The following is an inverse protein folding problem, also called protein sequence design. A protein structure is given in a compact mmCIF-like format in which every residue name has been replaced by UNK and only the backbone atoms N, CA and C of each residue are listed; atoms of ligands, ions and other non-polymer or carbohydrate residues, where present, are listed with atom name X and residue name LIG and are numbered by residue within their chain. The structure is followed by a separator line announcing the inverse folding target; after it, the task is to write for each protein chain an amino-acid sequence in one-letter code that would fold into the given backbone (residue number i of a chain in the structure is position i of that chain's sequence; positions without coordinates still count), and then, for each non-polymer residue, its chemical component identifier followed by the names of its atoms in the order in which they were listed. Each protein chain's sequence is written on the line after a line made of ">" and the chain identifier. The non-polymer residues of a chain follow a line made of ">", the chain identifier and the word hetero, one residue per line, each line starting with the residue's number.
data_IF_352184844041
#
_entry.id   IF_352184844041
#
_cell.length_a   1.000
_cell.length_b   1.000
_cell.length_c   1.000
_cell.angle_alpha   90.00
_cell.angle_beta   90.00
_cell.angle_gamma   90.00
#
_symmetry.space_group_name_H-M   'P 1'
#
loop_
_entity.id
_entity.type
_entity.pdbx_description
1 polymer ?
#
# COMPACT_ATOMS: atom_id res chain seq x y z
N UNK A 1 -12.19 -2.48 -20.44
CA UNK A 1 -11.56 -2.05 -19.29
C UNK A 1 -9.88 -1.34 -18.98
N UNK A 2 -9.95 -0.57 -18.35
CA UNK A 2 -8.56 -0.01 -18.00
C UNK A 2 -7.54 -1.12 -18.04
N UNK A 3 -6.90 -1.48 -18.45
CA UNK A 3 -5.61 -2.51 -17.79
C UNK A 3 -4.83 -1.72 -16.77
N UNK A 4 -4.53 -2.16 -15.74
CA UNK A 4 -3.03 -2.02 -15.09
C UNK A 4 -1.65 -1.19 -15.81
N UNK A 5 -1.42 -1.24 -17.11
CA UNK A 5 -0.47 -0.99 -18.06
C UNK A 5 -0.58 0.78 -17.87
N UNK A 6 -1.79 1.49 -17.27
CA UNK A 6 -1.39 2.59 -17.02
C UNK A 6 -0.27 2.94 -15.90
N UNK A 7 0.42 2.29 -15.10
CA UNK A 7 0.94 2.32 -14.09
C UNK A 7 2.69 2.12 -14.71
N UNK A 8 2.65 2.09 -16.18
CA UNK A 8 4.21 2.06 -16.61
C UNK A 8 4.53 3.31 -16.80
N UNK A 9 3.33 4.36 -16.91
CA UNK A 9 3.31 5.88 -17.72
C UNK A 9 3.10 6.76 -16.54
N UNK A 10 2.51 6.30 -15.69
CA UNK A 10 1.77 7.37 -14.23
C UNK A 10 1.96 6.81 -12.70
N UNK A 11 2.95 5.51 -12.70
CA UNK A 11 3.62 5.09 -11.63
C UNK A 11 1.78 4.09 -10.87
N UNK A 12 0.28 4.43 -11.24
CA UNK A 12 -0.31 3.82 -10.41
C UNK A 12 -1.52 3.29 -11.38
N UNK A 13 -2.16 3.45 -10.89
CA UNK A 13 -3.76 2.80 -11.39
C UNK A 13 -4.70 2.67 -10.10
N UNK A 14 -5.57 3.39 -10.70
CA UNK A 14 -6.83 3.50 -9.57
C UNK A 14 -8.69 2.59 -10.38
N UNK A 15 -8.72 1.25 -9.67
CA UNK A 15 -9.71 0.07 -10.27
C UNK A 15 -10.40 -0.15 -8.15
N UNK A 16 -11.09 -1.73 -8.66
CA UNK A 16 -12.22 -1.52 -7.36
C UNK A 16 -11.89 -3.70 -7.67
N UNK A 17 -12.01 -3.95 -6.42
CA UNK A 17 -11.68 -5.75 -6.00
C UNK A 17 -13.85 -5.77 -6.40
N UNK A 18 -13.81 -7.35 -6.49
CA UNK A 18 -15.41 -7.20 -6.09
C UNK A 18 -15.77 -7.20 -4.46
N UNK A 19 -16.70 -6.91 -4.62
CA UNK A 19 -17.65 -6.72 -3.86
C UNK A 19 -17.74 -7.38 -2.62
N UNK A 20 -17.96 -8.81 -2.86
CA UNK A 20 -18.09 -9.70 -1.69
C UNK A 20 -16.85 -10.12 -1.14
N UNK A 21 -15.84 -9.81 -1.77
CA UNK A 21 -14.29 -9.82 -1.02
C UNK A 21 -13.85 -8.94 -0.70
N UNK A 22 -13.92 -7.32 -0.86
CA UNK A 22 -14.17 -6.34 -0.18
C UNK A 22 -14.89 -6.68 1.14
N UNK A 23 -16.06 -7.02 1.37
CA UNK A 23 -17.21 -7.59 2.43
C UNK A 23 -16.71 -8.17 3.09
N UNK A 24 -15.87 -9.17 2.63
CA UNK A 24 -14.88 -10.33 3.36
C UNK A 24 -14.09 -9.36 3.96
N UNK A 25 -13.40 -8.90 3.75
CA UNK A 25 -11.98 -8.43 4.05
C UNK A 25 -12.12 -7.64 4.94
N UNK A 26 -13.32 -6.56 4.94
CA UNK A 26 -13.99 -5.53 5.92
C UNK A 26 -14.24 -6.69 7.01
N UNK A 27 -15.50 -7.44 7.12
CA UNK A 27 -15.36 -8.50 8.33
C UNK A 27 -14.52 -8.62 9.29
N UNK A 28 -13.38 -9.45 8.85
CA UNK A 28 -12.07 -9.58 9.24
C UNK A 28 -11.92 -8.56 9.94
N UNK A 29 -11.07 -7.55 9.14
CA UNK A 29 -10.40 -6.56 9.54
C UNK A 29 -11.45 -5.67 10.98
N UNK A 30 -12.75 -6.24 11.04
CA UNK A 30 -13.68 -5.27 12.13
C UNK A 30 -13.45 -6.25 13.36
N UNK A 31 -12.90 -7.78 12.80
CA UNK A 31 -13.00 -8.68 14.06
C UNK A 31 -11.33 -8.33 14.60
N UNK A 32 -10.64 -8.14 14.08
CA UNK A 32 -8.76 -8.27 13.96
C UNK A 32 -8.56 -7.24 15.47
N UNK A 33 -7.29 -7.63 15.72
CA UNK A 33 -6.40 -7.18 17.31
C UNK A 33 -5.63 -5.87 16.37
N UNK A 34 -5.93 -4.60 17.08
CA UNK A 34 -4.46 -3.69 16.51
C UNK A 34 -3.98 -3.12 17.88
N UNK A 35 -2.40 -3.01 17.50
CA UNK A 35 -1.99 -2.39 18.39
C UNK A 35 -1.31 -0.77 17.93
N UNK A 36 -0.97 -0.20 18.56
CA UNK A 36 -0.99 1.20 17.96
C UNK A 36 0.66 1.62 17.91
N UNK A 37 1.00 2.07 16.75
CA UNK A 37 2.33 2.11 15.98
C UNK A 37 2.34 3.58 17.17
N UNK A 38 3.41 4.37 15.95
CA UNK A 38 3.98 5.88 16.68
C UNK A 38 2.91 6.88 16.79
N UNK A 39 3.15 7.81 17.74
CA UNK A 39 1.74 9.01 17.31
C UNK A 39 1.76 9.65 16.29
N UNK A 40 0.60 9.60 15.81
CA UNK A 40 -0.11 10.14 13.95
C UNK A 40 0.04 9.10 13.06
N UNK A 41 0.57 7.65 13.53
CA UNK A 41 0.06 6.65 12.32
C UNK A 41 -1.21 5.78 12.43
N UNK A 42 -1.28 4.81 11.98
CA UNK A 42 -2.39 4.58 11.78
C UNK A 42 -2.50 2.89 12.89
N UNK A 43 -2.97 2.69 13.52
CA UNK A 43 -2.96 1.12 14.27
C UNK A 43 -2.33 0.27 13.23
N UNK A 44 -1.43 -0.33 14.04
CA UNK A 44 -0.97 -2.15 13.08
C UNK A 44 -1.97 -3.06 13.15
N UNK A 45 -2.09 -4.15 12.61
CA UNK A 45 -2.98 -5.62 13.31
C UNK A 45 -1.74 -6.36 13.70
N UNK A 46 -2.19 -6.84 15.25
CA UNK A 46 -1.37 -7.79 16.12
C UNK A 46 -0.35 -8.43 15.65
N UNK A 47 -0.76 -9.12 14.22
CA UNK A 47 0.22 -10.26 13.44
C UNK A 47 0.97 -9.50 12.79
N UNK A 48 1.55 -8.25 12.69
CA UNK A 48 2.15 -7.68 11.62
C UNK A 48 3.59 -7.94 12.23
N UNK A 49 4.89 -8.00 11.40
CA UNK A 49 6.19 -7.79 11.63
C UNK A 49 6.93 -6.64 11.80
N UNK A 50 7.49 -6.03 12.25
CA UNK A 50 8.60 -5.08 12.35
C UNK A 50 8.88 -4.63 11.09
N UNK A 51 9.18 -6.07 10.02
CA UNK A 51 10.05 -5.75 8.47
C UNK A 51 8.54 -6.70 7.90
N UNK A 52 8.03 -5.76 7.00
CA UNK A 52 6.91 -6.38 6.71
C UNK A 52 6.99 -7.44 5.50
N UNK A 53 8.18 -7.41 4.27
CA UNK A 53 8.26 -8.61 3.97
C UNK A 53 8.72 -10.04 4.48
N UNK A 54 8.72 -10.22 5.54
CA UNK A 54 9.69 -11.18 6.11
C UNK A 54 7.99 -11.38 7.18
N UNK A 55 7.17 -10.82 7.24
CA UNK A 55 6.06 -11.21 7.78
C UNK A 55 5.60 -12.68 7.37
N UNK A 56 5.49 -13.88 8.30
CA UNK A 56 5.10 -14.97 8.65
C UNK A 56 3.86 -15.23 8.83
N UNK A 57 3.10 -14.61 9.51
CA UNK A 57 2.21 -14.44 10.94
C UNK A 57 0.88 -14.44 9.85
N UNK A 58 0.88 -14.13 8.92
CA UNK A 58 -0.56 -13.43 7.75
C UNK A 58 -1.35 -14.43 8.33
N UNK A 59 -2.76 -14.09 8.66
CA UNK A 59 -4.12 -14.76 8.49
C UNK A 59 -3.91 -15.42 7.18
N UNK A 60 -4.78 -16.52 6.73
CA UNK A 60 -5.10 -17.23 5.78
C UNK A 60 -5.82 -16.28 4.45
N UNK A 61 -7.13 -16.23 5.51
CA UNK A 61 -7.87 -15.40 5.04
C UNK A 61 -7.93 -13.81 4.60
N UNK A 62 -7.05 -13.41 4.82
CA UNK A 62 -5.92 -12.03 3.88
C UNK A 62 -4.95 -12.70 2.86
N UNK A 63 -3.89 -13.45 3.43
CA UNK A 63 -2.91 -14.18 2.41
C UNK A 63 -3.30 -14.99 1.39
N UNK A 64 -4.42 -15.95 1.15
CA UNK A 64 -4.69 -16.66 0.65
C UNK A 64 -5.76 -16.01 -0.95
N UNK A 65 -6.17 -15.25 -0.21
CA UNK A 65 -7.33 -14.12 -1.58
C UNK A 65 -6.34 -13.10 -2.13
N UNK A 66 -5.33 -12.12 -1.43
CA UNK A 66 -4.17 -11.53 -1.97
C UNK A 66 -3.11 -12.16 -2.83
N UNK A 67 -2.82 -13.59 -2.90
CA UNK A 67 -2.23 -14.08 -3.61
C UNK A 67 -3.21 -14.36 -5.38
N UNK A 68 -4.57 -14.38 -4.92
CA UNK A 68 -5.12 -14.36 -6.16
C UNK A 68 -5.67 -13.15 -6.91
N UNK A 69 -5.39 -12.40 -6.23
CA UNK A 69 -5.17 -10.38 -6.64
C UNK A 69 -4.18 -10.82 -7.45
N UNK A 70 -2.74 -10.95 -6.65
CA UNK A 70 -1.77 -10.86 -7.14
C UNK A 70 -1.29 -11.27 -8.74
N UNK A 71 -2.16 -12.78 -8.81
CA UNK A 71 -2.18 -13.95 -9.66
C UNK A 71 -3.37 -13.48 -10.65
N UNK A 72 -4.17 -12.52 -10.59
CA UNK A 72 -4.99 -11.91 -11.79
C UNK A 72 -5.18 -11.64 -13.03
N UNK A 73 -5.76 -11.29 -13.74
CA UNK A 73 -5.65 -11.02 -15.14
C UNK A 73 -5.20 -9.44 -15.26
N UNK A 74 -5.86 -8.85 -14.20
CA UNK A 74 -5.17 -7.69 -13.74
C UNK A 74 -3.66 -7.33 -13.79
N UNK A 75 -3.29 -8.18 -13.91
CA UNK A 75 -1.35 -8.41 -13.11
C UNK A 75 -0.88 -9.04 -14.23
N UNK A 76 -1.82 -9.55 -15.30
CA UNK A 76 -1.46 -11.00 -16.29
C UNK A 76 -0.12 -10.07 -17.08
N UNK A 77 -0.37 -9.05 -17.52
CA UNK A 77 1.11 -8.17 -18.38
C UNK A 77 2.16 -8.13 -17.78
N UNK A 78 1.44 -7.33 -16.08
CA UNK A 78 3.36 -7.50 -15.53
C UNK A 78 4.01 -8.34 -15.11
N UNK A 79 3.25 -9.84 -14.71
CA UNK A 79 3.60 -11.16 -14.49
C UNK A 79 4.05 -12.04 -15.90
N UNK A 80 4.14 -11.47 -17.20
CA UNK A 80 4.35 -11.33 -18.24
C UNK A 80 5.67 -11.39 -18.54
N UNK A 81 6.22 -9.45 -18.30
CA UNK A 81 7.64 -9.44 -18.68
C UNK A 81 8.53 -9.66 -16.91
N UNK A 82 7.84 -9.79 -16.21
CA UNK A 82 8.32 -9.76 -14.64
C UNK A 82 8.80 -10.84 -14.03
N UNK A 83 8.05 -12.26 -14.44
CA UNK A 83 7.33 -13.46 -13.72
C UNK A 83 6.44 -13.36 -12.62
N UNK A 84 6.10 -14.56 -12.56
CA UNK A 84 5.21 -14.67 -11.89
C UNK A 84 5.48 -14.65 -10.00
N UNK A 85 5.02 -13.62 -8.95
CA UNK A 85 5.26 -13.19 -7.96
C UNK A 85 5.71 -14.72 -7.31
N UNK A 86 6.90 -14.89 -6.91
CA UNK A 86 7.55 -15.79 -5.64
C UNK A 86 7.47 -15.70 -4.14
N UNK A 87 6.91 -14.30 -3.94
CA UNK A 87 6.38 -13.43 -2.55
C UNK A 87 5.32 -12.69 -3.13
N UNK A 88 4.24 -12.68 -2.04
CA UNK A 88 3.04 -12.21 -1.31
C UNK A 88 3.23 -11.74 0.33
N UNK A 89 3.46 -10.38 0.02
CA UNK A 89 3.35 -9.85 1.73
C UNK A 89 2.20 -8.94 1.89
N UNK A 90 1.31 -8.87 2.87
CA UNK A 90 0.09 -8.22 3.52
C UNK A 90 0.58 -7.65 4.87
N UNK A 91 -0.14 -6.37 4.77
CA UNK A 91 -0.32 -5.65 5.69
C UNK A 91 -1.45 -4.95 6.35
N UNK A 92 -2.05 -5.10 7.19
CA UNK A 92 -3.50 -4.72 7.63
C UNK A 92 -3.28 -2.87 8.48
N UNK A 93 -3.72 -2.24 8.14
CA UNK A 93 -3.70 -1.13 8.91
C UNK A 93 -5.11 -0.04 9.35
N UNK A 94 -5.24 0.20 10.60
CA UNK A 94 -6.85 0.81 10.99
C UNK A 94 -6.36 2.13 11.34
N UNK A 95 -6.66 3.59 10.18
CA UNK A 95 -6.26 5.20 10.55
C UNK A 95 -7.51 5.61 11.69
N UNK A 96 -6.83 5.98 12.29
CA UNK A 96 -8.12 7.10 13.42
C UNK A 96 -8.07 9.00 12.99
N UNK A 97 -8.76 9.54 13.38
CA UNK A 97 -8.65 10.94 13.02
C UNK A 97 -7.14 12.03 13.82
N UNK A 98 -6.84 12.43 13.08
CA UNK A 98 -5.13 13.06 13.07
C UNK A 98 -4.09 11.99 12.53
N UNK A 99 -4.15 10.66 12.56
CA UNK A 99 -3.14 9.89 11.56
C UNK A 99 -3.11 10.49 10.04
N UNK A 100 -2.19 10.68 9.70
CA UNK A 100 -1.62 10.66 8.08
C UNK A 100 -0.27 10.16 8.02
N UNK A 101 0.20 10.60 6.76
CA UNK A 101 1.32 9.98 6.43
C UNK A 101 2.05 10.97 5.44
N UNK A 102 3.35 11.05 5.61
CA UNK A 102 4.31 11.75 4.66
C UNK A 102 4.27 11.66 3.02
N UNK A 103 5.10 12.35 2.04
CA UNK A 103 5.11 11.89 1.02
C UNK A 103 6.58 10.79 0.93
N UNK A 104 6.43 9.75 0.64
CA UNK A 104 7.24 8.52 0.58
C UNK A 104 7.04 7.42 -0.60
N UNK A 105 7.82 6.30 -1.21
CA UNK A 105 8.14 5.19 -1.89
C UNK A 105 8.30 3.88 -0.59
N UNK A 106 7.64 2.97 -1.40
CA UNK A 106 7.97 2.02 -0.54
C UNK A 106 9.25 1.17 -0.97
N UNK A 107 9.78 1.38 -2.10
CA UNK A 107 11.35 1.28 -2.96
C UNK A 107 12.67 0.40 -1.56
N UNK A 108 12.37 1.17 -0.42
CA UNK A 108 13.06 0.49 0.51
C UNK A 108 13.06 -1.12 0.88
N UNK A 109 11.67 -1.21 0.40
CA UNK A 109 11.31 -3.02 0.49
C UNK A 109 11.31 -4.13 -0.47
N UNK A 110 12.22 -4.86 -1.04
CA UNK A 110 12.34 -5.52 -2.61
C UNK A 110 10.65 -5.70 -3.39
N UNK A 111 9.70 -5.92 -2.73
CA UNK A 111 8.84 -6.14 -3.44
C UNK A 111 8.33 -4.74 -4.68
N UNK A 112 7.70 -5.15 -5.50
CA UNK A 112 7.72 -4.86 -7.03
C UNK A 112 6.33 -3.96 -7.34
N UNK A 113 5.34 -4.72 -6.99
CA UNK A 113 4.09 -4.08 -7.42
C UNK A 113 3.25 -3.72 -5.66
N UNK A 114 2.47 -2.75 -5.43
CA UNK A 114 1.79 -2.83 -4.22
C UNK A 114 0.35 -2.23 -4.72
N UNK A 115 -0.54 -3.10 -3.98
CA UNK A 115 -1.98 -2.57 -4.27
C UNK A 115 -2.63 -2.24 -2.67
N UNK A 116 -2.95 -1.49 -2.59
CA UNK A 116 -4.07 -0.35 -0.87
C UNK A 116 -5.38 -0.74 -1.70
N UNK A 117 -5.98 -1.32 -0.58
CA UNK A 117 -7.31 -1.88 -0.50
C UNK A 117 -7.96 -1.17 0.42
N UNK A 118 -9.06 -0.18 -0.07
CA UNK A 118 -9.51 0.71 1.04
C UNK A 118 -11.36 -0.47 1.50
N UNK A 119 -11.37 -0.53 2.97
CA UNK A 119 -12.75 -1.22 3.30
C UNK A 119 -13.48 -0.05 4.65
N UNK A 120 -14.89 0.12 4.41
CA UNK A 120 -15.12 0.35 5.25
C UNK A 120 -16.72 0.51 5.29
N UNK A 121 -17.82 0.74 5.95
CA UNK A 121 -19.10 0.83 5.76
C UNK A 121 -19.79 2.06 5.47
N UNK A 122 -19.07 3.12 5.62
CA UNK A 122 -19.09 4.52 5.51
C UNK A 122 -18.84 5.09 4.30
N UNK A 123 -19.21 6.14 3.52
CA UNK A 123 -18.71 6.70 2.59
C UNK A 123 -17.66 7.96 2.85
N UNK A 124 -16.81 8.04 2.39
CA UNK A 124 -15.46 8.64 2.03
C UNK A 124 -15.75 10.25 1.24
N UNK A 125 -15.61 11.32 2.09
CA UNK A 125 -15.44 12.60 0.78
C UNK A 125 -14.46 12.88 1.44
N UNK A 126 -13.90 14.16 0.37
CA UNK A 126 -12.60 14.86 0.68
C UNK A 126 -12.83 15.93 2.33
N UNK A 127 -13.53 16.04 2.61
CA UNK A 127 -14.40 17.00 3.95
C UNK A 127 -13.81 15.91 4.91
N UNK A 128 -13.79 14.31 5.37
CA UNK A 128 -13.72 13.43 5.97
C UNK A 128 -12.11 13.29 5.75
N UNK A 129 -11.20 13.95 5.38
CA UNK A 129 -9.47 13.30 5.09
C UNK A 129 -9.16 12.51 4.60
N UNK A 130 -7.95 11.45 5.05
CA UNK A 130 -8.08 10.43 4.65
C UNK A 130 -7.33 9.97 3.30
N UNK A 131 -7.45 11.33 2.66
CA UNK A 131 -7.05 10.74 1.21
C UNK A 131 -5.65 10.32 0.90
N UNK A 132 -5.81 9.55 -0.07
CA UNK A 132 -4.42 8.86 -0.96
C UNK A 132 -4.48 9.81 -1.90
N UNK A 133 -3.18 10.72 -1.53
CA UNK A 133 -2.21 11.62 -2.71
C UNK A 133 -1.72 10.60 -3.15
N UNK A 134 -1.06 10.85 -4.76
CA UNK A 134 -0.75 10.04 -5.66
C UNK A 134 0.49 11.32 -6.21
N UNK A 135 1.44 11.34 -6.52
CA UNK A 135 1.93 12.42 -6.93
C UNK A 135 3.66 11.51 -7.48
N UNK A 136 4.50 12.52 -8.30
CA UNK A 136 5.47 12.61 -8.78
C UNK A 136 7.07 13.26 -8.49
N UNK A 137 7.91 13.10 -7.57
CA UNK A 137 8.72 13.98 -7.18
C UNK A 137 10.32 13.55 -7.80
N UNK A 138 11.50 14.55 -8.12
CA UNK A 138 12.82 14.21 -8.05
C UNK A 138 13.40 13.89 -7.05
N UNK A 139 14.28 12.63 -7.35
CA UNK A 139 14.79 11.55 -6.52
C UNK A 139 16.29 12.10 -5.93
N UNK A 140 17.60 11.61 -5.24
CA UNK A 140 18.40 11.30 -5.08
C UNK A 140 19.10 10.55 -6.00
N UNK A 141 20.58 10.50 -6.44
CA UNK A 141 20.34 8.68 -6.77
C UNK A 141 21.06 7.72 -6.06
N UNK A 142 20.08 7.91 -4.71
CA UNK A 142 19.70 6.49 -3.29
C UNK A 142 18.44 6.44 -3.93
N UNK A 143 17.40 7.19 -4.28
CA UNK A 143 15.95 7.34 -4.84
C UNK A 143 15.30 7.84 -3.14
N UNK A 144 15.83 8.87 -2.36
CA UNK A 144 15.02 9.42 -1.62
C UNK A 144 14.47 10.70 -2.37
N UNK A 145 13.15 11.29 -2.00
CA UNK A 145 12.35 12.56 -2.51
C UNK A 145 13.09 13.58 -2.38
N UNK A 146 13.86 14.54 -3.42
CA UNK A 146 14.74 15.71 -2.83
C UNK A 146 13.96 16.67 -2.04
N UNK A 147 12.78 17.29 -2.75
CA UNK A 147 11.84 18.20 -1.79
C UNK A 147 10.72 18.00 -1.88
N UNK A 148 9.95 17.63 -0.71
CA UNK A 148 8.37 17.02 -0.58
C UNK A 148 6.85 17.99 -0.73
N UNK A 149 7.93 19.32 -1.19
CA UNK A 149 7.17 20.53 -1.47
C UNK A 149 7.23 20.92 -3.17
N UNK A 150 7.90 20.14 -3.92
CA UNK A 150 7.87 19.91 -5.23
C UNK A 150 7.24 18.82 -5.77
N UNK A 151 6.39 17.81 -4.99
CA UNK A 151 5.49 16.92 -5.56
C UNK A 151 4.71 17.01 -6.26
N UNK A 152 4.41 16.69 -8.00
CA UNK A 152 3.34 16.97 -8.70
C UNK A 152 2.22 16.26 -8.61
N UNK A 153 1.32 16.35 -7.51
CA UNK A 153 0.00 15.92 -7.54
C UNK A 153 -0.61 15.42 -8.43
N UNK A 154 -0.88 14.26 -8.77
CA UNK A 154 -1.53 13.74 -10.04
C UNK A 154 -2.89 13.29 -10.00
N UNK A 155 -3.33 12.98 -8.43
CA UNK A 155 -4.75 12.28 -8.37
C UNK A 155 -4.71 12.09 -6.85
N UNK A 156 -5.84 12.58 -5.92
CA UNK A 156 -6.49 12.25 -4.92
C UNK A 156 -7.27 11.40 -4.80
N UNK A 157 -7.27 10.17 -3.81
CA UNK A 157 -8.38 9.11 -3.93
C UNK A 157 -9.33 9.20 -2.49
N UNK A 158 -10.44 9.26 -1.96
CA UNK A 158 -11.12 8.72 -1.15
C UNK A 158 -11.22 7.70 -0.68
N UNK A 159 -10.47 6.88 0.31
CA UNK A 159 -10.75 5.37 0.86
C UNK A 159 -12.27 5.19 0.96
N UNK A 160 -12.85 4.87 -0.04
CA UNK A 160 -14.31 4.22 -0.41
C UNK A 160 -13.91 2.64 -0.37
N UNK A 161 -15.11 2.17 0.33
CA UNK A 161 -14.89 0.66 0.07
C UNK A 161 -14.82 -0.39 -1.15
N UNK A 162 -14.22 -1.22 -1.18
CA UNK A 162 -13.61 -2.07 -2.64
C UNK A 162 -12.77 -1.10 -3.80
N UNK A 163 -12.27 0.29 -3.20
CA UNK A 163 -11.37 0.91 -3.85
C UNK A 163 -10.02 0.55 -3.77
N UNK A 164 -9.62 0.22 -5.10
CA UNK A 164 -7.90 -0.66 -5.38
C UNK A 164 -7.17 0.43 -6.24
N UNK A 165 -5.65 0.95 -4.44
CA UNK A 165 -4.95 1.45 -5.99
C UNK A 165 -3.86 0.89 -6.32
N UNK A 166 -3.24 0.12 -7.30
CA UNK A 166 -2.23 0.27 -7.31
C UNK A 166 -1.03 0.75 -8.24
N UNK A 167 0.20 0.54 -7.35
CA UNK A 167 1.36 1.37 -7.11
C UNK A 167 2.59 0.52 -7.70
N UNK A 168 3.41 1.24 -8.45
CA UNK A 168 4.87 0.40 -8.81
C UNK A 168 5.74 0.93 -7.82
N UNK A 169 6.26 -0.02 -7.28
CA UNK A 169 7.39 0.08 -6.35
C UNK A 169 8.81 0.15 -6.80
N UNK A 170 8.99 -0.39 -8.07
CA UNK A 170 9.95 -0.15 -8.69
C UNK A 170 11.17 1.24 -8.94
N UNK A 171 10.42 2.38 -9.04
CA UNK A 171 10.57 3.68 -9.04
C UNK A 171 9.81 4.27 -8.12
N UNK A 172 10.92 4.65 -7.41
CA UNK A 172 11.36 5.45 -6.83
C UNK A 172 11.05 7.39 -6.69
N UNK A 173 10.19 7.91 -7.88
CA UNK A 173 10.14 8.60 -8.79
C UNK A 173 8.29 9.01 -8.49
N UNK A 174 7.53 7.89 -8.83
CA UNK A 174 6.40 7.71 -7.73
C UNK A 174 6.37 7.65 -6.66
N UNK A 175 5.45 8.87 -5.82
CA UNK A 175 5.40 9.04 -4.56
C UNK A 175 4.01 9.00 -4.04
N UNK A 176 3.83 8.76 -2.76
CA UNK A 176 2.28 8.99 -2.09
C UNK A 176 2.29 9.38 -0.88
N UNK A 177 1.36 10.34 -0.28
CA UNK A 177 0.65 10.57 0.74
C UNK A 177 -0.43 10.26 2.00
N UNK A 178 -0.88 10.17 2.48
CA UNK A 178 -2.33 10.38 3.21
C UNK A 178 -2.35 11.27 4.01
N UNK A 179 -3.61 12.17 3.46
CA UNK A 179 -3.59 13.26 4.22
C UNK A 179 -4.42 13.19 5.16
N UNK A 180 -3.99 13.93 6.61
CA UNK A 180 -5.04 13.76 8.26
C UNK A 180 -5.95 13.05 8.30
N UNK A 181 -6.74 12.75 8.46
CA UNK A 181 -8.20 11.96 8.89
C UNK A 181 -8.94 12.93 10.25
N UNK A 182 -9.43 13.79 9.47
CA UNK A 182 -10.64 15.03 9.78
C UNK A 182 -11.95 14.43 10.82
N UNK A 183 -12.22 12.98 10.39
CA UNK A 183 -13.77 12.78 11.18
C UNK A 183 -12.63 11.60 12.06
N UNK A 184 -14.02 11.01 12.58
CA UNK A 184 -13.98 10.21 13.83
C UNK A 184 -14.00 8.45 12.93
N UNK A 185 -14.33 8.52 11.72
CA UNK A 185 -14.40 6.97 10.97
C UNK A 185 -13.26 6.17 10.81
N UNK A 186 -13.33 4.92 10.92
CA UNK A 186 -12.47 3.92 11.07
C UNK A 186 -11.71 3.89 9.83
N UNK A 187 -10.71 4.25 9.14
CA UNK A 187 -9.71 4.06 7.91
C UNK A 187 -9.30 2.38 7.78
N UNK A 188 -10.04 1.39 7.46
CA UNK A 188 -9.32 -0.01 7.27
C UNK A 188 -8.52 0.14 6.46
N UNK A 189 -7.40 -0.40 5.87
CA UNK A 189 -6.63 -0.59 4.80
C UNK A 189 -5.99 -1.70 4.85
N UNK A 190 -6.03 -2.76 3.78
CA UNK A 190 -5.22 -3.55 3.67
C UNK A 190 -4.55 -3.47 2.13
N UNK A 191 -3.32 -4.03 2.56
CA UNK A 191 -2.21 -3.51 1.78
C UNK A 191 -1.49 -4.72 1.67
N UNK A 192 -1.25 -5.39 -0.19
CA UNK A 192 -1.31 -6.40 -0.63
C UNK A 192 0.14 -5.91 -1.62
N UNK A 193 1.56 -6.79 -0.95
CA UNK A 193 2.69 -6.28 -1.94
C UNK A 193 3.27 -7.44 -2.71
N UNK A 194 3.66 -7.76 -3.90
CA UNK A 194 4.19 -8.85 -4.57
C UNK A 194 5.34 -8.58 -5.41
N UNK A 195 6.01 -9.56 -5.42
CA UNK A 195 7.40 -9.59 -5.47
C UNK A 195 8.04 -11.09 -5.62
N UNK A 196 9.72 -10.87 -5.44
CA UNK A 196 10.13 -12.15 -5.39
C UNK A 196 10.62 -12.39 -3.94
N UNK A 197 10.76 -13.47 -3.68
CA UNK A 197 11.55 -14.05 -2.41
C UNK A 197 12.74 -13.81 -2.31
N UNK A 198 13.18 -14.25 -3.38
CA UNK A 198 14.56 -13.78 -3.69
C UNK A 198 15.45 -12.40 -3.54
N UNK A 199 14.83 -11.40 -3.91
CA UNK A 199 14.79 -10.14 -3.48
C UNK A 199 14.80 -9.80 -2.52
N UNK A 200 13.60 -10.14 -1.37
CA UNK A 200 13.69 -10.34 0.10
C UNK A 200 14.68 -11.06 0.73
N UNK A 201 15.35 -12.05 1.02
CA UNK A 201 16.42 -12.74 0.79
C UNK A 201 17.66 -11.94 0.35
N UNK A 202 17.80 -11.03 -0.17
CA UNK A 202 18.67 -10.35 -0.78
C UNK A 202 18.72 -8.80 -0.41
N UNK A 203 17.69 -8.18 0.09
CA UNK A 203 17.71 -6.78 0.99
C UNK A 203 18.51 -6.72 1.88
N UNK A 204 19.37 -5.35 2.28
CA UNK A 204 19.73 -4.76 2.97
C UNK A 204 19.30 -2.81 3.44
N UNK A 205 18.23 -3.03 3.71
CA UNK A 205 17.82 -1.67 3.80
C UNK A 205 18.90 -0.56 4.53
N UNK A 206 19.15 -1.11 5.82
CA UNK A 206 20.73 -0.59 6.89
C UNK A 206 21.12 -0.58 5.82
N UNK A 207 21.92 -1.46 5.16
CA UNK A 207 23.27 -1.37 4.67
C UNK A 207 23.33 -0.04 2.88
N UNK A 208 22.12 0.24 2.38
CA UNK A 208 21.71 0.70 1.55
C UNK A 208 21.54 2.50 2.10
N UNK A 209 20.45 2.49 3.22
CA UNK A 209 19.65 4.05 3.50
C UNK A 209 20.38 4.38 5.16
N UNK A 210 20.97 3.85 5.64
CA UNK A 210 21.68 3.57 7.08
C UNK A 210 21.04 3.30 8.10
N UNK A 211 21.38 4.00 9.20
CA UNK A 211 20.45 3.52 10.79
C UNK A 211 19.11 4.34 11.07
N UNK A 212 19.53 5.57 10.40
CA UNK A 212 18.56 6.79 11.12
C UNK A 212 17.79 6.07 10.48
N UNK A 213 16.60 5.40 9.71
CA UNK A 213 15.58 5.17 9.35
C UNK A 213 14.89 5.02 9.75
N UNK A 214 13.37 5.66 9.53
CA UNK A 214 12.03 5.93 10.45
C UNK A 214 11.09 6.25 9.33
#
# INVERSE_FOLDING_TARGET
>A
MNYLNSIYRDGFAVSSIPKEQADAFLRHAKSDIFDSDKPGSPDVAAWEDEVPSKNHSIPLHYLGPMEQIGLGMETEHFRAHMGDWSRTNVMLQRGKRGDSMGWHHDAYDPMHLVVIIYLSDEIWTPEDGGQLLLGEGDITGMGQLVDPSQVNVKQAVSPNHGTAVWLINTNPRWVHSVSEILCDKPRYTLIGQFGYRENVMRAYPRRRYGNDWS
#
